data_IF_546700181472
#
_entry.id   IF_546700181472
#
_cell.length_a   1.000
_cell.length_b   1.000
_cell.length_c   1.000
_cell.angle_alpha   90.00
_cell.angle_beta   90.00
_cell.angle_gamma   90.00
#
_symmetry.space_group_name_H-M   'P 1'
#
loop_
_entity.id
_entity.type
_entity.pdbx_description
1 polymer ?
#
# COMPACT_ATOMS: atom_id res chain seq x y z
N UNK A 1 20.22 -7.54 -12.03
CA UNK A 1 19.62 -7.42 -11.02
C UNK A 1 19.95 -7.60 -9.34
N UNK A 2 20.05 -7.17 -8.91
CA UNK A 2 21.09 -7.68 -7.65
C UNK A 2 20.18 -8.01 -6.59
N UNK A 3 20.52 -9.62 -6.44
CA UNK A 3 19.66 -10.40 -5.32
C UNK A 3 20.88 -10.31 -4.22
N UNK A 4 20.73 -9.28 -3.60
CA UNK A 4 21.81 -9.51 -2.13
C UNK A 4 20.71 -9.98 -1.09
N UNK A 5 21.35 -11.28 -0.96
CA UNK A 5 20.04 -12.45 0.23
C UNK A 5 18.98 -12.27 0.43
N UNK A 6 17.99 -12.12 1.23
CA UNK A 6 16.57 -12.09 1.47
C UNK A 6 15.55 -10.71 0.95
N UNK A 7 16.34 -10.19 0.48
CA UNK A 7 15.50 -8.59 0.35
C UNK A 7 15.65 -8.28 -1.25
N UNK A 8 14.49 -8.24 -1.72
CA UNK A 8 14.24 -7.67 -2.84
C UNK A 8 14.11 -6.32 -2.80
N UNK A 9 14.38 -5.52 -3.85
CA UNK A 9 14.52 -3.93 -3.90
C UNK A 9 14.46 -3.83 -5.61
N UNK A 10 13.62 -3.10 -6.28
CA UNK A 10 13.77 -2.76 -7.91
C UNK A 10 14.68 -1.54 -7.87
N UNK A 11 15.64 -1.41 -7.56
CA UNK A 11 16.26 0.00 -7.89
C UNK A 11 16.51 0.79 -9.13
N UNK A 12 15.67 0.00 -10.38
CA UNK A 12 15.96 0.21 -11.85
C UNK A 12 14.83 0.94 -11.79
N UNK A 13 14.17 1.49 -11.20
CA UNK A 13 12.64 1.94 -11.86
C UNK A 13 12.40 3.38 -10.99
N UNK A 14 13.20 4.21 -12.03
CA UNK A 14 13.49 5.58 -11.54
C UNK A 14 11.96 6.48 -10.78
N UNK A 15 11.15 6.08 -10.91
CA UNK A 15 9.91 6.58 -11.11
C UNK A 15 8.97 6.11 -10.19
N UNK A 16 8.83 4.30 -10.28
CA UNK A 16 8.75 3.93 -9.34
C UNK A 16 9.22 4.62 -7.47
N UNK A 17 10.68 5.04 -7.72
CA UNK A 17 11.66 5.17 -6.11
C UNK A 17 11.21 6.79 -5.99
N UNK A 18 11.04 7.41 -7.06
CA UNK A 18 10.67 9.25 -7.10
C UNK A 18 8.99 8.80 -6.03
N UNK A 19 8.18 8.13 -6.98
CA UNK A 19 6.75 8.20 -6.39
C UNK A 19 6.64 7.57 -5.11
N UNK A 20 7.25 6.51 -4.20
CA UNK A 20 7.25 6.08 -3.45
C UNK A 20 7.70 6.59 -2.00
N UNK A 21 8.93 7.86 -2.49
CA UNK A 21 9.36 9.22 -1.63
C UNK A 21 8.71 10.05 -1.88
N UNK A 22 7.73 10.90 -2.63
CA UNK A 22 6.58 11.49 -2.56
C UNK A 22 5.30 10.81 -1.70
N UNK A 23 5.32 9.54 -1.47
CA UNK A 23 4.28 9.50 -0.81
C UNK A 23 4.75 9.37 0.74
N UNK A 24 6.09 8.69 1.27
CA UNK A 24 6.26 8.84 2.56
C UNK A 24 6.70 9.89 2.95
N UNK A 25 6.86 11.10 1.73
CA UNK A 25 6.72 13.15 2.12
C UNK A 25 5.63 13.32 2.97
N UNK A 26 4.58 12.77 1.91
CA UNK A 26 3.61 13.23 2.28
C UNK A 26 2.88 12.55 3.33
N UNK A 27 3.14 11.86 4.07
CA UNK A 27 2.77 11.03 5.23
C UNK A 27 3.63 11.09 6.39
N UNK A 28 4.43 12.22 6.03
CA UNK A 28 5.51 12.94 7.06
C UNK A 28 4.94 14.32 7.36
N UNK A 29 4.80 15.03 5.96
CA UNK A 29 3.72 16.22 6.03
C UNK A 29 2.45 15.96 6.76
N UNK A 30 1.72 15.25 6.79
CA UNK A 30 0.70 14.85 7.25
C UNK A 30 0.16 14.63 8.72
N UNK A 31 1.13 13.86 9.41
CA UNK A 31 1.92 13.72 10.35
C UNK A 31 2.43 14.84 11.14
N UNK A 32 3.43 15.80 10.54
CA UNK A 32 3.46 17.06 11.19
C UNK A 32 2.25 17.69 11.54
N UNK A 33 1.46 17.90 10.42
CA UNK A 33 0.38 19.14 10.01
C UNK A 33 -1.08 18.25 11.44
N UNK A 34 -1.21 17.38 11.33
CA UNK A 34 -1.86 17.09 12.41
C UNK A 34 -1.59 16.65 13.59
N UNK A 35 -0.22 15.91 14.21
CA UNK A 35 0.07 16.28 15.57
C UNK A 35 0.33 18.12 16.20
N UNK A 36 0.66 18.84 15.37
CA UNK A 36 1.22 20.16 15.50
C UNK A 36 0.10 20.97 15.46
N UNK A 37 -0.76 20.74 13.96
CA UNK A 37 -1.34 21.63 13.95
C UNK A 37 -2.90 21.78 14.44
N UNK A 38 -3.57 20.23 14.64
CA UNK A 38 -4.85 19.46 14.72
C UNK A 38 -4.65 19.65 16.54
N UNK A 39 -3.78 18.64 16.70
CA UNK A 39 -3.64 18.25 17.98
C UNK A 39 -3.14 19.17 18.96
N UNK A 40 -1.76 19.33 19.06
CA UNK A 40 -1.22 20.02 19.96
C UNK A 40 -1.54 21.39 20.00
N UNK A 41 -2.42 22.26 19.20
CA UNK A 41 -2.47 23.45 19.21
C UNK A 41 -4.36 23.74 19.97
N UNK A 42 -4.88 22.41 19.95
CA UNK A 42 -6.63 22.48 21.10
C UNK A 42 -6.13 22.13 21.90
N UNK A 43 -5.08 20.67 22.30
CA UNK A 43 -4.52 19.69 23.69
C UNK A 43 -3.93 20.24 24.10
N UNK A 44 -2.70 20.53 23.23
CA UNK A 44 -1.66 21.03 24.25
C UNK A 44 -0.77 19.23 24.81
N UNK A 45 -0.25 19.29 25.94
CA UNK A 45 -0.29 18.20 26.82
C UNK A 45 -0.87 17.42 27.69
N UNK A 46 -2.14 18.04 27.31
CA UNK A 46 -3.24 16.94 28.12
C UNK A 46 -3.22 15.01 27.89
N UNK A 47 -3.78 14.74 28.57
CA UNK A 47 -3.77 13.57 28.58
C UNK A 47 -4.95 13.15 26.73
N UNK A 48 -5.65 13.54 26.61
CA UNK A 48 -6.26 13.76 25.33
C UNK A 48 -5.05 13.97 24.20
N UNK A 49 -4.08 14.92 24.36
CA UNK A 49 -3.53 15.23 23.14
C UNK A 49 -2.35 14.37 23.06
N UNK A 50 -1.72 13.35 24.15
CA UNK A 50 -1.21 12.52 24.48
C UNK A 50 -2.06 11.00 23.94
N UNK A 51 -2.76 10.91 23.93
CA UNK A 51 -3.78 9.90 23.75
C UNK A 51 -3.76 9.91 22.31
N UNK A 52 -4.53 11.03 21.27
CA UNK A 52 -4.21 11.14 20.22
C UNK A 52 -3.53 11.30 19.42
N UNK A 53 -2.28 12.05 19.37
CA UNK A 53 -1.34 12.25 19.05
C UNK A 53 -0.50 10.38 18.93
N UNK A 54 -0.79 9.78 20.09
CA UNK A 54 -0.52 8.10 19.67
C UNK A 54 -1.57 7.24 19.00
N UNK A 55 -2.35 7.38 18.73
CA UNK A 55 -3.65 7.01 17.29
C UNK A 55 -2.70 7.51 16.48
N UNK A 56 -2.31 8.94 16.19
CA UNK A 56 -1.74 8.97 14.57
C UNK A 56 -0.06 8.40 14.57
N UNK A 57 0.52 8.35 15.65
CA UNK A 57 1.74 7.52 15.47
C UNK A 57 1.57 6.30 15.06
N UNK A 58 0.35 5.56 15.84
CA UNK A 58 -0.20 4.16 15.78
C UNK A 58 -0.08 3.55 14.09
N UNK A 59 -0.94 4.84 13.25
CA UNK A 59 -1.21 4.65 12.57
C UNK A 59 -0.17 5.09 11.41
N UNK A 60 0.67 6.00 11.47
CA UNK A 60 2.03 5.57 10.89
C UNK A 60 2.84 4.66 11.12
N UNK A 61 3.25 4.01 12.26
CA UNK A 61 4.30 3.04 12.52
C UNK A 61 3.33 2.02 11.37
N UNK A 62 2.07 1.71 11.75
CA UNK A 62 1.45 0.72 10.49
C UNK A 62 2.18 1.04 9.16
N UNK A 63 1.29 2.14 8.72
CA UNK A 63 1.62 2.34 7.23
C UNK A 63 3.42 2.48 6.77
N UNK A 64 4.35 2.48 7.56
CA UNK A 64 5.62 2.59 7.36
C UNK A 64 5.87 0.95 7.05
N UNK A 65 5.37 0.44 8.68
CA UNK A 65 5.43 -1.40 8.88
C UNK A 65 5.07 -2.06 7.58
N UNK A 66 3.95 -1.92 7.20
CA UNK A 66 3.33 -2.49 6.00
C UNK A 66 4.11 -2.03 4.60
N UNK A 67 4.48 -0.90 4.12
CA UNK A 67 4.85 -0.38 3.15
C UNK A 67 6.38 -1.32 3.03
N UNK A 68 6.88 -0.70 4.32
CA UNK A 68 8.61 -1.58 4.38
C UNK A 68 8.34 -3.15 3.42
N UNK A 69 7.47 -3.50 4.13
CA UNK A 69 7.08 -4.96 3.74
C UNK A 69 6.62 -5.35 2.39
N UNK A 70 5.68 -4.58 1.79
CA UNK A 70 4.90 -4.58 0.58
C UNK A 70 6.18 -4.40 -0.41
N UNK A 71 7.00 -3.61 0.01
CA UNK A 71 7.89 -3.19 -0.81
C UNK A 71 9.76 -4.26 -0.88
N UNK A 72 9.74 -4.68 0.04
CA UNK A 72 11.06 -5.15 -0.05
C UNK A 72 10.70 -6.53 0.43
N UNK A 73 9.40 -7.43 0.09
CA UNK A 73 8.62 -8.46 0.39
C UNK A 73 9.23 -8.82 -1.13
N UNK A 74 10.00 -10.34 -1.51
CA UNK A 74 9.66 -10.79 -3.45
C UNK A 74 8.05 -11.08 -3.27
N UNK A 75 8.05 -10.13 -4.26
CA UNK A 75 6.35 -10.72 -4.67
C UNK A 75 5.72 -12.04 -5.47
N UNK A 76 6.48 -13.03 -5.21
CA UNK A 76 6.59 -14.30 -5.95
C UNK A 76 7.20 -14.40 -7.18
N UNK A 77 8.46 -14.33 -7.20
CA UNK A 77 9.00 -14.53 -8.38
C UNK A 77 9.11 -15.96 -8.91
N UNK A 78 9.27 -16.66 -9.90
CA UNK A 78 8.95 -17.72 -10.31
C UNK A 78 10.97 -18.53 -10.67
N UNK A 79 11.07 -18.78 -9.41
CA UNK A 79 12.49 -19.59 -8.87
C UNK A 79 13.18 -20.80 -10.48
N UNK A 80 12.35 -21.44 -10.01
CA UNK A 80 12.07 -22.83 -10.80
C UNK A 80 11.64 -22.88 -11.73
N UNK A 81 11.92 -21.90 -13.24
CA UNK A 81 11.23 -22.34 -14.23
C UNK A 81 11.30 -23.54 -14.93
N UNK A 82 10.35 -23.95 -15.35
CA UNK A 82 10.46 -25.89 -15.91
C UNK A 82 11.49 -25.20 -16.93
N UNK A 83 12.36 -26.12 -17.40
CA UNK A 83 13.21 -25.79 -18.79
C UNK A 83 12.74 -26.65 -19.79
N UNK A 84 11.85 -26.64 -20.78
CA UNK A 84 11.42 -27.36 -21.62
C UNK A 84 12.62 -27.66 -22.92
N UNK A 85 12.69 -28.80 -23.78
CA UNK A 85 13.84 -28.77 -25.05
C UNK A 85 13.58 -27.51 -25.61
N UNK A 86 14.65 -27.64 -26.68
CA UNK A 86 14.57 -26.17 -27.77
C UNK A 86 13.64 -26.77 -28.64
N UNK A 87 13.25 -27.76 -29.17
CA UNK A 87 11.97 -28.26 -29.81
C UNK A 87 10.69 -27.86 -29.25
N UNK A 88 10.12 -28.28 -27.77
CA UNK A 88 9.38 -27.63 -27.30
C UNK A 88 8.90 -26.09 -27.14
N UNK A 89 9.86 -25.17 -26.89
CA UNK A 89 10.46 -24.02 -26.91
C UNK A 89 9.85 -23.63 -27.89
N UNK A 90 10.31 -24.18 -29.19
CA UNK A 90 9.72 -23.78 -30.56
C UNK A 90 8.23 -23.60 -30.72
N UNK A 91 7.41 -24.74 -30.58
CA UNK A 91 6.44 -25.15 -30.55
C UNK A 91 5.67 -24.14 -29.80
N UNK A 92 6.26 -23.99 -28.26
CA UNK A 92 5.40 -23.04 -27.35
C UNK A 92 5.70 -21.66 -28.32
N UNK A 93 6.79 -21.04 -28.73
CA UNK A 93 7.04 -19.57 -29.20
C UNK A 93 6.09 -19.51 -30.53
N UNK A 94 5.53 -20.64 -31.28
CA UNK A 94 4.69 -20.63 -32.34
C UNK A 94 3.50 -20.60 -32.79
N UNK A 95 2.75 -21.12 -31.29
CA UNK A 95 1.58 -21.33 -30.56
C UNK A 95 1.29 -19.98 -29.78
N UNK A 96 2.22 -19.13 -29.24
CA UNK A 96 1.73 -18.10 -28.79
C UNK A 96 1.32 -18.38 -26.99
N UNK A 97 1.91 -19.72 -26.89
CA UNK A 97 1.45 -20.26 -25.94
C UNK A 97 1.64 -19.61 -24.38
N UNK A 98 0.44 -19.08 -23.13
CA UNK A 98 0.19 -18.56 -22.76
C UNK A 98 0.75 -18.60 -21.43
N UNK A 99 1.39 -20.18 -21.45
CA UNK A 99 2.25 -21.11 -20.18
C UNK A 99 3.76 -20.56 -20.64
N UNK A 100 3.99 -19.58 -21.78
CA UNK A 100 5.20 -20.02 -22.24
C UNK A 100 5.75 -18.38 -22.11
N UNK A 101 6.55 -17.86 -21.24
CA UNK A 101 7.40 -16.35 -21.31
C UNK A 101 8.16 -16.25 -22.28
N UNK A 102 8.46 -16.04 -23.74
CA UNK A 102 9.25 -15.71 -24.62
C UNK A 102 10.98 -14.54 -23.95
N UNK A 103 10.34 -13.43 -22.84
CA UNK A 103 11.18 -12.93 -22.42
C UNK A 103 12.18 -13.19 -21.22
N UNK A 104 11.73 -14.31 -20.48
CA UNK A 104 12.59 -15.63 -19.74
C UNK A 104 12.80 -16.39 -20.28
N UNK A 105 12.51 -16.75 -21.23
CA UNK A 105 12.64 -18.11 -22.24
C UNK A 105 12.42 -19.48 -21.13
N UNK A 106 11.32 -19.36 -20.77
CA UNK A 106 10.63 -20.43 -19.53
C UNK A 106 9.50 -20.93 -19.48
N UNK A 107 8.15 -21.84 -19.47
CA UNK A 107 7.27 -22.10 -18.84
C UNK A 107 6.95 -21.27 -17.33
N UNK A 108 6.05 -20.80 -17.53
CA UNK A 108 5.20 -20.22 -16.15
C UNK A 108 4.33 -20.89 -15.52
N UNK A 109 4.48 -21.12 -14.21
CA UNK A 109 2.77 -21.29 -13.62
C UNK A 109 1.74 -20.53 -14.05
N UNK A 110 0.34 -21.18 -14.05
CA UNK A 110 -1.04 -20.77 -14.35
C UNK A 110 -0.88 -19.22 -14.03
N UNK A 111 -1.09 -18.33 -13.78
CA UNK A 111 -1.53 -17.46 -12.92
C UNK A 111 -0.13 -16.25 -12.67
N UNK A 112 1.23 -16.82 -13.75
CA UNK A 112 2.28 -16.22 -13.66
C UNK A 112 2.65 -15.19 -15.09
N UNK A 113 2.95 -13.77 -14.90
CA UNK A 113 2.78 -12.98 -15.71
C UNK A 113 4.47 -12.35 -15.76
N UNK A 114 4.76 -12.01 -16.68
CA UNK A 114 6.33 -11.14 -17.21
C UNK A 114 5.56 -9.68 -16.61
N UNK A 115 6.47 -9.33 -15.50
CA UNK A 115 6.83 -7.39 -15.29
C UNK A 115 7.76 -6.87 -16.20
N UNK A 116 7.66 -6.45 -17.23
CA UNK A 116 8.56 -5.34 -18.13
C UNK A 116 9.32 -5.00 -17.08
N UNK A 117 9.09 -4.17 -16.37
CA UNK A 117 9.59 -3.26 -15.56
C UNK A 117 10.55 -4.08 -14.25
N UNK A 118 10.28 -5.06 -13.62
CA UNK A 118 11.15 -6.25 -12.91
C UNK A 118 12.01 -6.69 -13.75
N UNK A 119 11.64 -7.56 -15.02
CA UNK A 119 12.27 -7.74 -16.01
C UNK A 119 12.03 -9.61 -15.94
N UNK A 120 11.00 -10.00 -14.61
CA UNK A 120 10.64 -11.26 -14.26
C UNK A 120 9.36 -11.58 -14.33
N UNK A 121 8.94 -13.05 -14.38
CA UNK A 121 7.49 -13.67 -14.22
C UNK A 121 7.67 -13.60 -12.78
N UNK A 122 6.22 -13.19 -12.57
CA UNK A 122 6.08 -12.95 -10.86
C UNK A 122 4.38 -14.05 -10.48
N UNK A 123 4.50 -15.11 -9.53
CA UNK A 123 3.10 -15.63 -9.31
C UNK A 123 2.23 -14.75 -9.18
N UNK A 124 0.92 -15.34 -9.58
CA UNK A 124 -0.16 -14.75 -9.31
C UNK A 124 -0.43 -13.06 -9.36
N UNK A 125 0.65 -12.48 -10.49
CA UNK A 125 0.69 -11.20 -10.51
C UNK A 125 -0.26 -10.42 -11.03
N UNK A 126 -0.50 -9.25 -9.81
CA UNK A 126 -1.77 -8.09 -10.16
C UNK A 126 -1.57 -6.99 -10.60
N UNK A 127 -0.16 -6.55 -10.64
CA UNK A 127 0.33 -4.96 -11.07
C UNK A 127 1.86 -4.97 -10.58
N UNK A 128 2.17 -4.17 -11.80
CA UNK A 128 3.60 -3.13 -10.80
C UNK A 128 3.31 -2.09 -10.49
N UNK A 129 3.15 -1.66 -9.12
CA UNK A 129 2.70 -0.90 -8.18
C UNK A 129 4.13 0.33 -8.29
N UNK A 130 4.18 1.35 -8.56
CA UNK A 130 4.92 2.27 -8.32
C UNK A 130 4.88 3.10 -6.90
N UNK A 131 4.13 2.85 -6.40
CA UNK A 131 3.60 3.34 -4.54
C UNK A 131 4.65 2.73 -3.37
N UNK A 132 4.90 1.40 -4.15
CA UNK A 132 5.63 0.39 -3.21
C UNK A 132 7.15 0.17 -3.99
N UNK A 133 7.29 0.81 -4.80
CA UNK A 133 7.86 0.65 -6.25
C UNK A 133 8.63 -0.89 -6.37
N UNK A 134 7.58 -1.68 -6.41
CA UNK A 134 7.74 -3.55 -6.45
C UNK A 134 6.44 -3.94 -7.32
N UNK A 135 6.44 -5.15 -7.50
CA UNK A 135 5.07 -5.86 -8.01
C UNK A 135 4.14 -6.08 -6.82
N UNK A 136 2.82 -6.21 -7.27
CA UNK A 136 2.05 -7.05 -6.34
C UNK A 136 1.94 -8.52 -6.95
N UNK A 137 1.90 -9.01 -5.53
CA UNK A 137 1.82 -10.62 -6.59
C UNK A 137 1.55 -11.41 -5.09
N UNK A 138 1.91 -13.07 -5.47
CA UNK A 138 1.75 -13.93 -4.24
C UNK A 138 1.93 -13.74 -3.07
N UNK A 139 3.04 -13.41 -2.91
CA UNK A 139 4.01 -12.77 -1.62
C UNK A 139 3.65 -11.92 -0.96
N UNK A 140 3.17 -11.07 -1.55
CA UNK A 140 3.25 -9.47 -0.87
C UNK A 140 1.73 -8.78 -0.89
N UNK A 141 0.62 -9.35 -1.41
CA UNK A 141 -0.67 -8.85 -1.95
C UNK A 141 -1.19 -8.62 -0.60
N UNK A 142 -1.04 -9.58 0.81
CA UNK A 142 -1.42 -8.92 1.78
C UNK A 142 -0.68 -7.63 2.80
N UNK A 143 0.26 -7.81 2.31
CA UNK A 143 1.23 -6.54 2.56
C UNK A 143 0.99 -5.20 2.28
N UNK A 144 0.42 -5.23 0.78
CA UNK A 144 -0.28 -3.99 0.34
C UNK A 144 -1.34 -4.00 0.50
N UNK A 145 -2.61 -5.37 0.94
CA UNK A 145 -4.09 -4.61 0.94
C UNK A 145 -3.41 -3.62 2.19
N UNK A 146 -2.93 -4.51 3.24
CA UNK A 146 -2.70 -3.53 5.23
C UNK A 146 -1.87 -1.92 4.82
N UNK A 147 -1.25 -2.36 4.03
CA UNK A 147 -0.52 -0.60 3.41
C UNK A 147 -1.62 0.05 3.49
N UNK A 148 -2.61 -0.33 2.44
CA UNK A 148 -3.52 0.92 1.58
C UNK A 148 -4.52 1.06 2.75
N UNK A 149 -5.29 -0.12 3.66
CA UNK A 149 -6.26 -0.09 4.73
C UNK A 149 -5.34 0.94 5.49
N UNK A 150 -4.37 0.73 6.15
CA UNK A 150 -3.50 1.51 7.19
C UNK A 150 -3.63 3.58 6.66
N UNK A 151 -3.44 3.38 5.51
CA UNK A 151 -3.24 4.85 4.81
C UNK A 151 -4.53 5.35 4.87
N UNK A 152 -5.37 4.42 4.45
CA UNK A 152 -6.74 5.09 4.36
C UNK A 152 -7.28 5.69 5.50
N UNK A 153 -7.21 5.04 6.52
CA UNK A 153 -7.76 5.08 8.13
C UNK A 153 -6.83 6.12 8.64
N UNK A 154 -5.63 6.50 8.56
CA UNK A 154 -4.71 7.33 8.99
C UNK A 154 -5.22 8.57 8.20
N UNK A 155 -5.77 8.27 6.95
CA UNK A 155 -6.06 9.90 6.47
C UNK A 155 -7.30 10.25 7.05
N UNK A 156 -8.65 8.75 6.84
CA UNK A 156 -9.51 9.92 7.51
C UNK A 156 -9.65 10.00 8.70
N UNK A 157 -8.54 9.53 9.54
CA UNK A 157 -8.46 10.22 11.04
C UNK A 157 -7.93 11.73 11.17
N UNK A 158 -6.65 11.84 10.35
CA UNK A 158 -6.17 13.04 10.55
C UNK A 158 -7.10 14.11 9.53
N UNK A 159 -8.10 14.04 8.70
CA UNK A 159 -9.29 14.47 8.15
C UNK A 159 -10.01 15.02 9.23
N UNK A 160 -10.66 13.98 9.83
CA UNK A 160 -11.75 14.30 11.56
C UNK A 160 -10.92 14.95 12.14
N UNK A 161 -9.26 15.09 12.70
CA UNK A 161 -8.89 16.08 13.98
C UNK A 161 -8.70 17.35 13.20
N UNK A 162 -8.50 17.14 11.81
CA UNK A 162 -8.09 18.85 11.18
C UNK A 162 -9.17 19.57 10.85
N UNK A 163 -10.21 18.67 10.60
CA UNK A 163 -11.85 19.22 10.32
C UNK A 163 -12.06 19.76 11.95
N UNK A 164 -11.79 19.02 12.60
CA UNK A 164 -12.22 20.15 14.33
C UNK A 164 -11.29 20.76 14.60
N UNK A 165 -10.18 20.97 14.47
CA UNK A 165 -9.50 22.16 14.72
C UNK A 165 -9.97 23.15 14.11
N UNK A 166 -10.43 23.22 12.72
CA UNK A 166 -11.16 23.93 11.46
C UNK A 166 -12.35 24.57 12.32
N UNK A 167 -13.03 23.65 12.88
CA UNK A 167 -14.44 24.17 13.66
C UNK A 167 -14.10 24.47 14.87
N UNK A 168 -13.32 24.59 15.84
CA UNK A 168 -12.95 25.15 16.58
C UNK A 168 -12.59 26.63 16.73
N UNK A 169 -11.28 26.80 15.59
CA UNK A 169 -10.70 27.89 15.23
C UNK A 169 -11.52 28.64 15.11
N UNK A 170 -12.95 28.59 14.29
CA UNK A 170 -13.95 29.72 13.54
C UNK A 170 -14.95 29.96 14.62
N UNK A 171 -15.35 28.71 15.31
CA UNK A 171 -15.92 29.30 16.70
C UNK A 171 -15.26 30.00 17.41
N UNK A 172 -14.17 29.89 18.14
CA UNK A 172 -13.36 30.53 18.61
C UNK A 172 -13.24 32.36 18.07
N UNK A 173 -12.55 32.42 16.62
CA UNK A 173 -13.07 33.82 15.93
C UNK A 173 -14.88 34.20 16.03
N UNK A 174 -15.55 33.43 16.20
CA UNK A 174 -16.97 34.44 16.08
C UNK A 174 -17.32 34.61 17.42
N UNK A 175 -16.66 34.16 18.38
CA UNK A 175 -17.50 33.76 19.59
C UNK A 175 -16.80 35.24 20.43
N UNK A 176 -15.26 35.76 19.93
CA UNK A 176 -14.30 36.50 20.53
C UNK A 176 -13.36 37.46 19.74
N UNK A 177 -14.02 38.52 19.14
CA UNK A 177 -12.78 39.31 18.14
C UNK A 177 -12.11 40.06 19.37
N UNK A 178 -11.04 39.38 19.41
CA UNK A 178 -9.40 39.29 20.13
C UNK A 178 -9.56 39.58 22.01
N UNK A 179 -8.56 39.08 22.43
CA UNK A 179 -7.21 38.95 22.39
C UNK A 179 -6.98 37.46 23.46
N UNK A 180 -7.40 36.24 23.00
CA UNK A 180 -6.69 35.16 24.34
C UNK A 180 -5.52 34.65 23.48
N UNK A 181 -5.27 34.98 22.39
CA UNK A 181 -3.97 33.93 21.48
C UNK A 181 -2.58 34.48 22.16
N UNK A 182 -2.26 34.99 22.90
CA UNK A 182 -0.80 35.52 23.52
C UNK A 182 -0.87 34.52 24.98
N UNK A 183 -1.72 33.56 25.78
CA UNK A 183 -1.72 33.33 27.59
C UNK A 183 -1.05 32.25 27.28
N UNK A 184 -1.25 30.96 25.96
CA UNK A 184 -0.59 29.97 26.13
C UNK A 184 0.59 28.96 26.34
N UNK A 185 1.24 29.68 25.09
CA UNK A 185 2.40 29.64 24.37
C UNK A 185 3.84 29.88 25.52
N UNK A 186 3.45 30.55 26.84
CA UNK A 186 4.84 30.41 28.07
C UNK A 186 5.33 29.53 28.55
N UNK A 187 4.88 28.33 28.40
CA UNK A 187 5.62 27.55 29.63
C UNK A 187 6.62 26.94 28.66
N UNK A 188 6.80 26.34 27.22
CA UNK A 188 7.87 25.91 26.59
C UNK A 188 8.82 26.74 26.40
N UNK A 189 8.54 27.94 25.83
CA UNK A 189 9.48 29.30 26.09
C UNK A 189 10.66 29.48 27.05
N UNK A 190 9.85 28.66 28.22
CA UNK A 190 11.43 28.84 29.26
C UNK A 190 12.28 27.67 29.33
N UNK A 191 12.42 26.72 28.41
CA UNK A 191 13.44 25.83 28.36
C UNK A 191 14.09 25.93 26.97
N UNK A 192 14.02 27.08 26.35
CA UNK A 192 14.67 26.79 24.98
C UNK A 192 15.39 28.35 25.06
N UNK A 193 17.27 28.28 24.39
CA UNK A 193 17.60 29.19 24.73
C UNK A 193 16.99 30.44 24.04
N UNK A 194 17.22 31.76 24.30
CA UNK A 194 16.58 32.94 24.45
C UNK A 194 16.79 33.10 22.40
N UNK A 195 17.96 33.03 22.11
CA UNK A 195 18.47 32.89 20.66
C UNK A 195 17.47 31.93 19.71
N UNK A 196 17.60 30.76 20.32
CA UNK A 196 16.08 29.99 19.38
C UNK A 196 14.78 30.66 19.52
N UNK A 197 14.45 30.45 20.40
CA UNK A 197 13.07 31.41 20.97
C UNK A 197 12.75 32.68 19.53
N UNK A 198 13.79 33.69 19.66
CA UNK A 198 13.21 34.51 19.20
C UNK A 198 13.33 34.73 17.81
N UNK A 199 14.24 33.76 17.04
CA UNK A 199 14.78 33.70 15.73
C UNK A 199 14.57 32.36 14.98
N UNK A 200 13.97 31.61 15.58
CA UNK A 200 13.70 30.29 14.72
C UNK A 200 12.65 29.94 15.72
N UNK A 201 11.57 30.02 16.73
CA UNK A 201 10.83 29.11 17.52
C UNK A 201 9.63 30.44 17.07
N UNK A 202 9.88 31.53 17.55
CA UNK A 202 8.71 32.50 17.42
C UNK A 202 7.89 32.78 15.93
N UNK A 203 8.97 33.07 15.00
CA UNK A 203 8.39 33.53 13.46
C UNK A 203 8.11 32.08 12.83
N UNK A 204 8.40 30.75 13.44
CA UNK A 204 7.93 29.50 12.40
C UNK A 204 6.66 29.17 13.20
N UNK A 205 6.28 29.75 14.44
CA UNK A 205 5.26 28.97 15.12
C UNK A 205 3.79 30.17 15.77
N UNK A 206 4.31 31.71 15.60
CA UNK A 206 3.75 32.69 15.62
C UNK A 206 2.72 33.14 14.49
N UNK A 207 2.47 32.28 13.37
CA UNK A 207 1.44 32.68 12.81
C UNK A 207 0.61 31.61 12.64
N UNK A 208 -0.33 31.96 13.87
CA UNK A 208 -1.53 30.97 13.62
C UNK A 208 -1.97 30.95 12.40
N UNK A 209 -2.04 31.94 11.63
CA UNK A 209 -2.84 31.50 10.19
C UNK A 209 -2.20 30.57 9.51
N UNK A 210 -0.80 31.07 9.55
CA UNK A 210 -0.01 29.27 8.62
C UNK A 210 -0.37 28.30 9.05
N UNK A 211 -0.25 28.05 10.61
CA UNK A 211 -0.74 26.50 10.73
C UNK A 211 -2.33 26.64 10.37
N UNK A 212 -3.23 27.31 10.15
CA UNK A 212 -4.32 27.16 9.82
C UNK A 212 -4.52 26.64 8.44
N UNK A 213 -3.98 27.77 7.10
CA UNK A 213 -3.73 27.33 5.89
C UNK A 213 -3.04 26.28 5.88
N UNK A 214 -1.86 25.73 6.36
CA UNK A 214 -1.28 24.01 6.48
C UNK A 214 -2.48 23.06 6.52
N UNK A 215 -3.41 23.44 7.75
CA UNK A 215 -4.10 22.35 8.35
C UNK A 215 -5.00 22.37 7.41
N UNK A 216 -5.68 22.95 6.63
CA UNK A 216 -6.36 23.34 5.58
C UNK A 216 -6.04 22.70 4.24
N UNK A 217 -4.80 22.75 3.81
CA UNK A 217 -4.10 22.27 2.73
C UNK A 217 -3.43 20.35 2.95
N UNK A 218 -3.67 19.97 4.10
CA UNK A 218 -3.33 18.86 4.47
C UNK A 218 -4.99 18.22 4.54
N UNK A 219 -5.79 18.72 5.09
CA UNK A 219 -7.09 17.92 4.79
C UNK A 219 -7.48 18.42 3.52
N UNK A 220 -7.44 18.94 2.70
CA UNK A 220 -7.69 19.16 0.86
C UNK A 220 -6.96 17.59 0.39
N UNK A 221 -6.13 17.64 0.65
CA UNK A 221 -4.66 16.45 0.29
C UNK A 221 -4.88 15.08 0.77
N UNK A 222 -5.22 15.30 2.34
CA UNK A 222 -5.88 13.69 2.91
C UNK A 222 -7.00 13.24 2.07
N UNK A 223 -7.94 14.27 2.09
CA UNK A 223 -9.35 13.99 1.10
C UNK A 223 -9.07 13.28 -0.33
N UNK A 224 -8.23 14.07 -0.62
CA UNK A 224 -8.23 12.97 -2.21
C UNK A 224 -7.35 12.26 -2.09
N UNK A 225 -6.54 12.02 -1.38
CA UNK A 225 -5.59 10.71 -1.62
C UNK A 225 -6.35 9.41 -0.13
N UNK A 226 -6.98 9.59 0.36
CA UNK A 226 -7.88 8.99 0.73
C UNK A 226 -9.01 8.16 -0.15
N UNK A 227 -9.57 8.94 -0.69
CA UNK A 227 -10.73 8.82 -2.13
C UNK A 227 -9.81 8.03 -3.36
N UNK A 228 -8.36 8.49 -3.51
CA UNK A 228 -8.16 7.70 -4.35
C UNK A 228 -7.57 6.27 -3.89
N UNK A 229 -6.87 6.18 -2.61
CA UNK A 229 -6.55 5.17 -1.71
C UNK A 229 -7.92 4.12 -1.37
N UNK A 230 -9.10 4.89 -1.36
CA UNK A 230 -9.99 4.24 -1.52
C UNK A 230 -10.61 2.97 -2.91
N UNK A 231 -10.39 3.75 -4.38
CA UNK A 231 -10.16 3.29 -5.15
C UNK A 231 -9.54 1.74 -5.37
N UNK A 232 -8.34 2.01 -4.94
CA UNK A 232 -7.72 1.12 -4.86
C UNK A 232 -8.00 -0.04 -3.83
N UNK A 233 -8.55 0.05 -2.93
CA UNK A 233 -8.97 -1.18 -1.85
C UNK A 233 -10.19 -1.81 -2.63
N UNK A 234 -11.11 -1.04 -3.63
CA UNK A 234 -12.60 -1.05 -4.19
C UNK A 234 -11.38 -2.36 -4.90
N UNK A 235 -10.67 -1.70 -6.35
CA UNK A 235 -10.00 -2.93 -6.83
C UNK A 235 -9.31 -4.26 -6.53
N UNK A 236 -8.32 -4.24 -5.45
CA UNK A 236 -8.20 -5.19 -4.44
C UNK A 236 -9.02 -5.97 -3.51
N UNK A 237 -10.34 -5.86 -3.22
CA UNK A 237 -11.31 -6.34 -3.00
C UNK A 237 -12.10 -7.36 -3.96
N UNK A 238 -12.00 -6.47 -5.26
CA UNK A 238 -12.80 -7.16 -6.54
C UNK A 238 -12.17 -8.54 -6.99
N UNK A 239 -10.67 -7.84 -6.81
CA UNK A 239 -9.28 -8.96 -7.07
C UNK A 239 -9.46 -10.21 -6.47
N UNK A 240 -9.74 -10.22 -4.85
CA UNK A 240 -9.85 -11.29 -3.88
C UNK A 240 -11.49 -12.05 -4.36
N UNK A 241 -12.52 -10.89 -4.40
CA UNK A 241 -13.41 -11.17 -4.42
C UNK A 241 -13.90 -12.65 -5.62
N UNK A 242 -13.69 -11.69 -6.91
CA UNK A 242 -13.63 -12.76 -8.09
C UNK A 242 -12.35 -13.73 -8.31
N UNK A 243 -11.69 -13.94 -7.45
CA UNK A 243 -10.19 -14.51 -7.86
C UNK A 243 -9.66 -14.69 -9.13
N UNK A 244 -9.59 -13.04 -9.45
CA UNK A 244 -9.06 -12.78 -10.80
C UNK A 244 -8.14 -11.40 -10.74
N UNK A 245 -6.66 -11.73 -10.90
CA UNK A 245 -6.14 -10.29 -10.61
C UNK A 245 -6.07 -9.19 -11.93
N UNK A 246 -5.94 -8.08 -11.91
CA UNK A 246 -5.65 -7.32 -12.77
C UNK A 246 -4.90 -7.83 -14.41
N UNK A 247 -4.06 -8.42 -14.08
CA UNK A 247 -3.09 -8.75 -15.13
C UNK A 247 -4.35 -9.69 -16.36
N UNK A 248 -4.90 -10.70 -15.23
CA UNK A 248 -6.27 -11.13 -15.51
C UNK A 248 -7.16 -11.04 -16.85
N UNK A 249 -7.66 -10.13 -15.88
CA UNK A 249 -8.65 -9.12 -15.86
C UNK A 249 -8.47 -8.45 -17.71
N UNK A 250 -7.73 -8.09 -17.56
CA UNK A 250 -6.82 -7.17 -18.97
C UNK A 250 -6.87 -8.09 -20.20
N UNK A 251 -6.27 -9.29 -19.82
CA UNK A 251 -6.34 -9.96 -21.27
C UNK A 251 -7.60 -10.65 -21.26
N UNK A 252 -8.52 -10.86 -20.89
CA UNK A 252 -9.78 -11.48 -20.83
C UNK A 252 -9.25 -12.90 -20.42
N UNK A 253 -8.12 -12.84 -19.48
CA UNK A 253 -7.99 -14.63 -19.25
C UNK A 253 -8.36 -15.16 -17.88
N UNK A 254 -9.30 -15.91 -17.91
CA UNK A 254 -9.99 -16.54 -16.75
C UNK A 254 -9.11 -18.01 -17.00
N UNK A 255 -8.35 -17.78 -15.53
CA UNK A 255 -7.72 -19.79 -15.14
C UNK A 255 -9.21 -19.97 -14.72
N UNK A 256 -9.76 -20.98 -14.90
CA UNK A 256 -10.69 -21.77 -14.21
C UNK A 256 -10.49 -22.27 -13.13
N UNK A 257 -9.95 -21.08 -12.12
CA UNK A 257 -9.64 -21.91 -10.57
C UNK A 257 -10.88 -21.87 -9.80
N UNK A 258 -11.64 -22.92 -10.01
CA UNK A 258 -12.47 -23.85 -8.74
C UNK A 258 -13.33 -23.19 -8.37
N UNK A 259 -14.52 -23.11 -7.97
CA UNK A 259 -14.99 -22.56 -6.88
C UNK A 259 -14.35 -21.89 -5.85
N UNK A 260 -13.97 -21.85 -5.73
CA UNK A 260 -12.93 -21.16 -3.93
C UNK A 260 -14.39 -19.97 -3.77
N UNK A 261 -14.72 -20.46 -2.42
CA UNK A 261 -15.54 -19.69 -1.59
C UNK A 261 -14.67 -17.91 -1.69
N UNK A 262 -15.74 -16.67 -1.25
CA UNK A 262 -15.02 -15.59 -1.26
C UNK A 262 -14.08 -15.95 0.01
N UNK A 263 -14.57 -16.70 1.09
CA UNK A 263 -13.08 -16.95 2.59
C UNK A 263 -12.53 -17.23 2.17
N UNK A 264 -12.46 -18.55 0.91
CA UNK A 264 -11.25 -19.16 0.60
C UNK A 264 -10.21 -18.46 -0.13
N UNK A 265 -10.61 -17.64 -0.88
CA UNK A 265 -9.71 -16.18 -1.64
C UNK A 265 -9.17 -15.61 -1.16
N UNK A 266 -10.14 -14.96 0.21
CA UNK A 266 -9.50 -14.15 1.46
C UNK A 266 -8.44 -15.08 2.59
N UNK A 267 -8.74 -16.03 2.87
CA UNK A 267 -7.58 -17.02 3.04
C UNK A 267 -6.34 -17.13 2.69
N UNK A 268 -6.87 -17.82 1.32
CA UNK A 268 -5.50 -17.42 0.41
C UNK A 268 -4.56 -16.04 -0.20
N UNK A 269 -5.07 -15.00 -0.08
CA UNK A 269 -4.62 -13.92 -0.14
C UNK A 269 -3.55 -13.10 1.63
N UNK A 270 -4.74 -13.82 2.69
CA UNK A 270 -3.66 -13.52 3.95
C UNK A 270 -2.83 -14.51 4.01
N UNK A 271 -3.06 -15.81 3.67
CA UNK A 271 -1.95 -16.57 4.18
C UNK A 271 -2.54 -17.71 5.41
N UNK A 272 -3.84 -17.92 5.87
CA UNK A 272 -4.33 -18.41 7.28
C UNK A 272 -5.91 -18.01 7.25
N UNK A 273 -6.20 -19.16 7.91
CA UNK A 273 -7.87 -18.40 8.42
C UNK A 273 -7.43 -17.36 9.13
N UNK A 274 -9.05 -17.17 9.02
CA UNK A 274 -9.30 -15.80 10.14
C UNK A 274 -8.35 -15.58 11.63
N UNK A 275 -7.75 -14.95 12.03
CA UNK A 275 -7.16 -14.43 13.18
C UNK A 275 -6.88 -13.01 13.48
N UNK A 276 -6.59 -12.30 14.30
CA UNK A 276 -5.66 -11.61 14.95
C UNK A 276 -4.38 -10.84 14.04
N UNK A 277 -3.63 -12.18 13.26
CA UNK A 277 -2.59 -12.11 12.50
C UNK A 277 -2.80 -11.14 10.84
N UNK A 278 -4.20 -11.45 10.83
CA UNK A 278 -4.36 -10.42 9.87
C UNK A 278 -4.43 -8.92 9.46
N UNK A 279 -4.50 -8.79 10.79
CA UNK A 279 -4.01 -6.88 10.90
C UNK A 279 -2.83 -6.65 10.90
N UNK A 280 -1.85 -7.68 11.17
CA UNK A 280 -0.11 -7.37 11.08
C UNK A 280 0.48 -7.65 9.62
N UNK A 281 1.25 -6.91 9.87
CA UNK A 281 2.06 -7.21 8.04
C UNK A 281 3.41 -8.69 8.36
N UNK A 282 2.82 -9.65 8.76
CA UNK A 282 3.08 -10.87 9.24
C UNK A 282 2.89 -12.34 7.80
N UNK A 283 3.66 -12.76 7.64
CA UNK A 283 3.66 -14.20 6.94
C UNK A 283 2.56 -14.64 7.48
N UNK A 284 1.53 -14.97 7.06
CA UNK A 284 0.46 -16.31 7.23
C UNK A 284 1.40 -17.54 7.15
N UNK A 285 0.31 -18.39 8.31
CA UNK A 285 1.07 -19.46 9.00
C UNK A 285 1.25 -20.35 7.37
N UNK A 286 0.00 -20.41 6.24
CA UNK A 286 -0.10 -21.53 5.08
C UNK A 286 0.16 -20.80 4.10
N UNK A 287 1.25 -19.43 4.08
CA UNK A 287 1.59 -18.96 2.66
C UNK A 287 2.66 -20.13 1.75
N UNK A 288 3.52 -21.16 2.27
CA UNK A 288 4.33 -21.93 2.13
C UNK A 288 3.42 -22.53 0.61
N UNK A 289 2.93 -23.30 1.93
CA UNK A 289 1.58 -24.49 1.31
C UNK A 289 1.01 -23.58 -0.03
N UNK A 290 0.24 -22.89 0.41
CA UNK A 290 -0.63 -22.06 -0.51
C UNK A 290 0.66 -21.74 -1.70
N UNK A 291 1.80 -21.39 -1.86
CA UNK A 291 2.57 -21.09 -2.93
C UNK A 291 2.90 -22.40 -3.64
N UNK A 292 3.36 -23.11 -2.93
CA UNK A 292 3.48 -24.78 -3.31
C UNK A 292 2.20 -25.10 -4.02
N UNK A 293 1.31 -25.10 -3.83
CA UNK A 293 -0.05 -25.10 -4.93
C UNK A 293 -0.16 -24.52 -5.90
N UNK A 294 0.27 -23.08 -6.01
CA UNK A 294 -0.34 -22.32 -7.25
C UNK A 294 1.20 -22.84 -8.48
N UNK A 295 2.52 -22.97 -7.40
CA UNK A 295 3.36 -23.63 -8.56
C UNK A 295 2.89 -24.82 -9.32
N UNK A 296 2.25 -25.01 -8.79
CA UNK A 296 2.04 -27.48 -9.14
C UNK A 296 1.14 -26.77 -9.88
N UNK A 297 -0.28 -26.24 -10.00
CA UNK A 297 -1.02 -25.83 -10.55
C UNK A 297 -1.12 -26.01 -12.38
N UNK A 298 0.15 -25.27 -12.52
CA UNK A 298 0.53 -25.66 -14.08
C UNK A 298 0.67 -27.00 -14.58
N UNK A 299 1.24 -27.92 -14.26
CA UNK A 299 1.26 -29.77 -14.39
C UNK A 299 -0.24 -30.15 -14.34
N UNK A 300 -1.45 -29.69 -13.90
CA UNK A 300 -2.21 -30.41 -14.02
C UNK A 300 -3.02 -29.89 -15.41
N UNK A 301 -2.89 -28.76 -15.49
CA UNK A 301 -3.49 -27.80 -17.13
C UNK A 301 -2.79 -28.40 -18.55
N UNK A 302 -1.37 -28.66 -18.28
CA UNK A 302 -1.13 -29.74 -19.67
C UNK A 302 -2.31 -31.23 -19.66
N UNK A 303 -2.88 -31.37 -18.50
CA UNK A 303 -3.46 -32.72 -19.30
C UNK A 303 -4.99 -32.84 -19.07
N UNK A 304 -5.12 -31.17 -19.56
CA UNK A 304 -6.96 -31.06 -19.86
C UNK A 304 -6.75 -30.31 -21.20
N UNK A 305 -5.67 -30.28 -22.34
CA UNK A 305 -6.23 -29.73 -23.40
C UNK A 305 -7.49 -29.92 -24.41
N UNK A 306 -8.52 -29.78 -23.79
CA UNK A 306 -9.76 -29.52 -24.49
C UNK A 306 -9.68 -28.55 -25.00
N UNK A 307 -9.93 -27.91 -26.49
CA UNK A 307 -9.78 -26.33 -27.33
C UNK A 307 -11.04 -25.92 -26.21
N UNK A 308 -10.98 -24.84 -26.04
CA UNK A 308 -11.82 -23.60 -25.33
C UNK A 308 -12.66 -23.18 -26.22
N UNK A 309 -13.99 -23.71 -26.67
CA UNK A 309 -15.02 -23.05 -27.37
C UNK A 309 -15.29 -21.61 -27.07
N UNK A 310 -15.28 -20.73 -28.39
CA UNK A 310 -15.92 -19.30 -28.18
C UNK A 310 -17.22 -19.10 -27.80
N UNK A 311 -17.24 -18.66 -26.46
CA UNK A 311 -18.58 -18.23 -25.91
C UNK A 311 -18.14 -16.28 -25.79
N UNK A 312 -18.27 -15.81 -26.94
CA UNK A 312 -18.27 -14.43 -27.10
C UNK A 312 -19.64 -13.97 -26.16
N UNK A 313 -20.25 -14.05 -25.37
CA UNK A 313 -21.55 -13.31 -25.12
C UNK A 313 -21.49 -12.89 -23.49
N UNK A 314 -21.48 -11.83 -22.93
CA UNK A 314 -22.32 -11.18 -22.45
C UNK A 314 -21.48 -9.71 -22.11
#
# INVERSE_FOLDING_TARGET
>A
MGFCGRVWCNYHDPIGLLTMSVGYLQIGFVAVCTIYGAVYSVYGWSLEGILLSSIVLFFIFMVVWCGVKATFTDPGLVVDPIVVSEEAKKYYKQEQSYNYCVKCDCMKPARAHHCSKCGVCILKMDHHCPWINNCVGAKNQKYFILYLLYVHFGEVFSILLGCSYIYQRRGIIMENTFPIYFREIEPLNHYLPLWFQNHIFVPLFDSSILLEVLTIIEVFFSLLFSVFVLFLLYDQFNTIRYDLTYVEYLKSYRVHTMENSFYDCVVSTMGEPFSWRWMLPIEGRYMPVILKKLSREFICLEETNEPVEDKKTI
#
